data_IF_139251576816
#
_entry.id   IF_139251576816
#
_cell.length_a   1.000
_cell.length_b   1.000
_cell.length_c   1.000
_cell.angle_alpha   90.00
_cell.angle_beta   90.00
_cell.angle_gamma   90.00
#
_symmetry.space_group_name_H-M   'P 1'
#
loop_
_entity.id
_entity.type
_entity.pdbx_description
1 polymer ?
#
# COMPACT_ATOMS: atom_id res chain seq x y z
N UNK A 1 7.30 25.40 -19.52
CA UNK A 1 7.02 24.59 -20.31
C UNK A 1 7.80 23.13 -19.82
N UNK A 2 6.30 22.56 -18.96
CA UNK A 2 6.62 21.30 -18.81
C UNK A 2 5.40 20.45 -19.60
N UNK A 3 5.39 19.59 -19.98
CA UNK A 3 4.58 18.51 -20.51
C UNK A 3 4.54 18.70 -22.47
N UNK A 4 4.47 17.36 -22.75
CA UNK A 4 4.33 16.42 -23.27
C UNK A 4 4.42 14.85 -23.21
N UNK A 5 4.62 14.55 -22.24
CA UNK A 5 5.25 13.15 -22.36
C UNK A 5 4.34 11.90 -21.67
N UNK A 6 2.86 12.51 -21.20
CA UNK A 6 2.42 11.46 -20.68
C UNK A 6 0.59 11.69 -21.57
N UNK A 7 0.81 12.16 -22.56
CA UNK A 7 -0.70 11.71 -23.50
C UNK A 7 -0.51 11.00 -24.59
N UNK A 8 0.53 10.36 -24.58
CA UNK A 8 0.68 9.23 -26.38
C UNK A 8 0.70 7.74 -25.62
N UNK A 9 0.75 7.00 -24.41
CA UNK A 9 0.58 5.94 -23.90
C UNK A 9 -0.79 5.64 -23.53
N UNK A 10 -1.24 6.76 -22.73
CA UNK A 10 -2.67 6.51 -22.55
C UNK A 10 -4.07 6.18 -23.33
N UNK A 11 -3.85 5.78 -24.75
CA UNK A 11 -4.21 5.43 -26.11
C UNK A 11 -4.21 3.98 -26.78
N UNK A 12 -3.27 3.76 -25.97
CA UNK A 12 -3.53 1.96 -26.25
C UNK A 12 -4.63 1.50 -25.34
N UNK A 13 -5.36 1.28 -25.80
CA UNK A 13 -6.56 0.54 -25.09
C UNK A 13 -6.21 -0.59 -24.47
N UNK A 14 -5.66 -0.69 -23.27
CA UNK A 14 -5.22 -2.04 -22.80
C UNK A 14 -6.05 -3.23 -23.19
N UNK A 15 -5.46 -4.30 -23.68
CA UNK A 15 -6.35 -5.13 -24.07
C UNK A 15 -7.22 -5.95 -22.95
N UNK A 16 -8.18 -6.16 -23.25
CA UNK A 16 -9.15 -6.91 -22.03
C UNK A 16 -8.28 -8.16 -21.63
N UNK A 17 -8.22 -7.62 -19.68
CA UNK A 17 -7.48 -8.70 -19.30
C UNK A 17 -8.57 -10.30 -19.32
N UNK A 18 -8.33 -10.75 -20.23
CA UNK A 18 -9.24 -12.10 -19.88
C UNK A 18 -8.15 -13.01 -18.95
N UNK A 19 -9.07 -13.16 -18.01
CA UNK A 19 -8.75 -14.14 -16.92
C UNK A 19 -8.77 -15.98 -17.66
N UNK A 20 -7.73 -16.37 -17.08
CA UNK A 20 -7.43 -17.75 -17.85
C UNK A 20 -8.96 -18.52 -17.21
N UNK A 21 -9.60 -19.64 -17.89
CA UNK A 21 -10.93 -20.07 -17.44
C UNK A 21 -10.98 -20.69 -16.56
N UNK A 22 -9.53 -21.05 -16.20
CA UNK A 22 -9.68 -21.86 -14.92
C UNK A 22 -9.47 -21.41 -13.70
N UNK A 23 -8.95 -19.78 -13.77
CA UNK A 23 -8.49 -19.24 -12.60
C UNK A 23 -9.35 -18.05 -12.54
N UNK A 24 -10.53 -18.22 -11.44
CA UNK A 24 -11.83 -17.33 -11.38
C UNK A 24 -11.38 -16.51 -10.13
N UNK A 25 -10.85 -16.58 -9.26
CA UNK A 25 -10.62 -15.71 -8.09
C UNK A 25 -9.70 -14.90 -7.94
N UNK A 26 -9.60 -13.82 -7.33
CA UNK A 26 -9.03 -12.82 -7.08
C UNK A 26 -8.63 -13.12 -5.54
N UNK A 27 -7.91 -13.38 -4.62
CA UNK A 27 -7.10 -13.68 -3.33
C UNK A 27 -6.69 -12.30 -2.95
N UNK A 28 -7.67 -11.63 -2.14
CA UNK A 28 -7.18 -11.07 -0.92
C UNK A 28 -6.57 -11.39 0.29
N UNK A 29 -5.21 -11.18 0.41
CA UNK A 29 -4.36 -11.48 1.45
C UNK A 29 -4.20 -10.38 2.63
N UNK A 30 -4.21 -10.35 4.11
CA UNK A 30 -4.53 -9.20 4.60
C UNK A 30 -3.83 -10.23 6.30
N UNK A 31 -2.81 -9.20 7.21
CA UNK A 31 -2.20 -9.48 8.74
C UNK A 31 -3.75 -9.29 9.67
N UNK A 32 -4.52 -7.93 8.96
CA UNK A 32 -5.29 -7.55 9.90
C UNK A 32 -7.73 -7.91 9.76
N UNK A 33 -7.78 -7.56 11.20
CA UNK A 33 -9.04 -7.94 10.08
C UNK A 33 -9.92 -6.28 9.35
N UNK A 34 -10.15 -6.68 8.55
CA UNK A 34 -10.54 -5.69 7.60
C UNK A 34 -11.35 -4.57 8.46
N UNK A 35 -12.97 -5.23 9.96
CA UNK A 35 -13.58 -4.50 10.34
C UNK A 35 -12.80 -3.11 11.23
N UNK A 36 -11.51 -3.10 11.71
CA UNK A 36 -10.95 -2.46 12.09
C UNK A 36 -10.55 -1.25 11.59
N UNK A 37 -10.77 -0.81 10.22
CA UNK A 37 -10.55 0.35 9.57
C UNK A 37 -11.88 0.99 8.66
N UNK A 38 -12.48 1.91 8.76
CA UNK A 38 -13.90 2.20 7.59
C UNK A 38 -13.02 2.91 6.46
N UNK A 39 -11.67 2.64 6.38
CA UNK A 39 -11.11 3.49 5.18
C UNK A 39 -11.04 1.49 4.20
N UNK A 40 -10.58 1.18 4.86
CA UNK A 40 -10.45 -0.53 4.30
C UNK A 40 -11.64 -1.33 4.67
N UNK A 41 -13.18 -0.77 4.84
CA UNK A 41 -14.64 -1.54 4.54
C UNK A 41 -14.84 -1.38 3.37
N UNK A 42 -14.59 0.34 2.92
CA UNK A 42 -15.18 1.19 1.84
C UNK A 42 -14.58 0.87 0.60
N UNK A 43 -12.90 0.77 0.75
CA UNK A 43 -12.37 0.12 -0.61
C UNK A 43 -13.07 -1.40 -0.54
N UNK A 44 -12.81 -2.11 0.43
CA UNK A 44 -13.09 -3.58 -0.01
C UNK A 44 -14.61 -3.77 -0.73
N UNK A 45 -16.06 -2.97 0.00
CA UNK A 45 -17.22 -2.68 -0.60
C UNK A 45 -17.00 -2.21 -2.54
N UNK A 46 -16.01 -1.32 -2.59
CA UNK A 46 -15.86 -0.51 -3.78
C UNK A 46 -14.83 -1.60 -4.71
N UNK A 47 -14.46 -2.53 -4.48
CA UNK A 47 -13.29 -3.47 -5.32
C UNK A 47 -14.67 -4.69 -5.54
N UNK A 48 -15.59 -4.97 -4.30
CA UNK A 48 -16.08 -6.24 -4.32
C UNK A 48 -17.00 -5.77 -5.95
N UNK A 49 -17.72 -4.45 -5.52
CA UNK A 49 -18.52 -4.02 -6.44
C UNK A 49 -17.93 -4.34 -7.91
N UNK A 50 -16.79 -3.57 -8.59
CA UNK A 50 -15.89 -3.38 -9.63
C UNK A 50 -15.65 -5.07 -10.11
N UNK A 51 -15.28 -5.55 -9.33
CA UNK A 51 -15.18 -7.56 -9.29
C UNK A 51 -15.98 -8.11 -9.68
N UNK A 52 -16.93 -7.97 -9.12
CA UNK A 52 -17.95 -8.62 -10.01
C UNK A 52 -18.90 -8.37 -11.13
N UNK A 53 -18.58 -7.73 -12.05
CA UNK A 53 -18.80 -7.24 -13.30
C UNK A 53 -17.31 -8.00 -14.11
N UNK A 54 -16.70 -8.56 -13.34
CA UNK A 54 -15.79 -9.24 -14.42
C UNK A 54 -16.13 -10.77 -14.35
N UNK A 55 -16.69 -11.04 -13.57
CA UNK A 55 -17.58 -12.71 -13.51
C UNK A 55 -16.26 -12.83 -12.34
N UNK A 56 -15.62 -12.43 -11.95
CA UNK A 56 -14.37 -12.80 -10.82
C UNK A 56 -14.78 -13.08 -9.44
N UNK A 57 -14.75 -14.32 -8.81
CA UNK A 57 -14.77 -14.31 -7.35
C UNK A 57 -13.70 -13.77 -6.39
N UNK A 58 -13.70 -13.15 -5.33
CA UNK A 58 -12.61 -12.58 -4.85
C UNK A 58 -12.86 -13.46 -3.15
N UNK A 59 -12.19 -13.69 -2.79
CA UNK A 59 -11.69 -14.48 -1.41
C UNK A 59 -10.77 -13.69 -0.81
N UNK A 60 -11.01 -13.70 0.93
CA UNK A 60 -10.37 -13.07 1.92
C UNK A 60 -9.39 -14.07 2.62
N UNK A 61 -8.10 -14.16 2.45
CA UNK A 61 -7.41 -14.54 3.27
C UNK A 61 -6.82 -14.11 4.59
N UNK A 62 -6.56 -14.46 5.39
CA UNK A 62 -5.84 -13.62 6.91
C UNK A 62 -4.77 -14.54 6.71
N UNK A 63 -3.87 -13.74 6.53
CA UNK A 63 -2.07 -14.18 7.32
C UNK A 63 -2.32 -14.49 8.87
N UNK A 64 -2.02 -15.51 9.41
CA UNK A 64 -1.76 -15.81 11.03
C UNK A 64 -0.34 -15.38 11.28
N UNK A 65 -0.15 -14.82 12.39
CA UNK A 65 1.15 -15.01 13.02
C UNK A 65 2.16 -15.94 12.75
N UNK A 66 1.90 -17.28 12.78
CA UNK A 66 2.36 -18.19 12.54
C UNK A 66 2.93 -18.42 10.88
N UNK A 67 2.08 -17.72 10.48
CA UNK A 67 2.30 -18.14 8.71
C UNK A 67 2.99 -17.43 8.30
N UNK A 68 3.04 -16.32 8.83
CA UNK A 68 4.02 -14.87 8.69
C UNK A 68 5.08 -14.74 8.56
N UNK A 69 5.59 -15.60 10.01
CA UNK A 69 7.40 -16.50 10.83
C UNK A 69 7.63 -17.02 9.72
N UNK A 70 6.67 -18.02 9.42
CA UNK A 70 7.21 -19.05 8.86
C UNK A 70 7.37 -18.56 7.12
N UNK A 71 7.12 -17.55 6.90
CA UNK A 71 6.92 -17.48 4.87
C UNK A 71 5.96 -18.45 4.84
N UNK A 72 5.45 -18.92 5.30
CA UNK A 72 4.09 -20.03 4.86
C UNK A 72 2.54 -19.08 4.02
N UNK A 73 2.36 -19.28 3.04
CA UNK A 73 0.93 -19.06 2.58
C UNK A 73 -0.32 -19.87 3.58
N UNK A 74 -1.27 -18.81 3.81
CA UNK A 74 -2.42 -19.18 4.30
C UNK A 74 -2.92 -20.65 3.95
N UNK A 75 -3.20 -21.24 5.19
CA UNK A 75 -3.74 -22.50 4.70
C UNK A 75 -5.33 -22.62 3.86
N UNK A 76 -5.68 -21.48 3.73
CA UNK A 76 -7.04 -21.20 3.30
C UNK A 76 -6.61 -20.75 1.28
N UNK A 77 -5.81 -20.19 1.32
CA UNK A 77 -5.47 -20.23 -0.14
C UNK A 77 -4.90 -21.02 -1.14
N UNK A 78 -5.71 -21.38 -2.21
CA UNK A 78 -5.60 -21.83 -3.14
C UNK A 78 -4.76 -21.44 -4.74
N UNK A 79 -3.43 -21.12 -4.30
CA UNK A 79 -3.03 -20.62 -5.46
C UNK A 79 -3.33 -21.23 -6.95
N UNK A 80 -3.34 -22.51 -7.34
CA UNK A 80 -4.08 -23.11 -8.22
C UNK A 80 -5.19 -22.32 -8.89
N UNK A 81 -6.13 -21.97 -8.27
CA UNK A 81 -7.21 -21.16 -8.66
C UNK A 81 -7.00 -19.79 -8.90
N UNK A 82 -6.23 -19.03 -7.86
CA UNK A 82 -6.05 -17.59 -7.94
C UNK A 82 -5.25 -17.18 -9.21
N UNK A 83 -6.19 -16.18 -9.60
CA UNK A 83 -5.85 -15.45 -11.00
C UNK A 83 -5.03 -14.56 -10.50
N UNK A 84 -5.08 -13.86 -9.23
CA UNK A 84 -4.08 -12.37 -9.45
C UNK A 84 -4.39 -12.32 -7.73
N UNK A 85 -3.23 -11.58 -6.93
CA UNK A 85 -3.75 -11.80 -5.23
C UNK A 85 -3.46 -10.25 -5.15
N UNK A 86 -3.82 -9.29 -4.64
CA UNK A 86 -4.14 -7.93 -3.50
C UNK A 86 -3.67 -8.52 -2.29
N UNK A 87 -2.53 -7.68 -2.08
CA UNK A 87 -2.10 -7.46 -0.53
C UNK A 87 -2.37 -6.35 0.17
N UNK A 88 -3.08 -6.78 1.19
CA UNK A 88 -3.72 -5.40 2.09
C UNK A 88 -3.42 -5.03 3.80
N UNK A 89 -2.02 -4.49 3.91
CA UNK A 89 -1.84 -4.52 5.21
C UNK A 89 -1.11 -5.59 5.71
N UNK A 90 0.05 -5.75 4.10
CA UNK A 90 1.23 -6.70 4.43
C UNK A 90 2.26 -5.66 4.24
N UNK A 91 3.03 -5.45 5.67
CA UNK A 91 3.92 -4.75 5.87
C UNK A 91 5.06 -5.76 6.56
N UNK A 92 5.42 -6.92 6.52
CA UNK A 92 6.81 -7.79 6.53
C UNK A 92 7.29 -7.60 5.20
N UNK A 93 8.43 -7.54 4.77
CA UNK A 93 9.23 -7.16 3.22
C UNK A 93 9.64 -8.95 3.19
N UNK A 94 10.19 -9.29 3.83
CA UNK A 94 10.46 -10.85 3.87
C UNK A 94 9.51 -11.64 3.52
N UNK A 95 8.29 -11.37 4.18
CA UNK A 95 6.63 -12.21 3.66
C UNK A 95 6.36 -11.54 2.35
N UNK A 96 6.67 -10.06 1.59
CA UNK A 96 6.11 -9.82 0.79
C UNK A 96 6.97 -9.92 -0.35
N UNK A 97 8.53 -10.25 -0.45
CA UNK A 97 9.19 -11.06 -0.87
C UNK A 97 9.18 -11.95 -1.25
N UNK A 98 8.98 -13.07 -0.65
CA UNK A 98 8.09 -14.71 -0.64
C UNK A 98 7.24 -14.91 -1.55
N UNK A 99 5.87 -13.52 -1.30
CA UNK A 99 5.17 -13.48 -1.99
C UNK A 99 5.22 -13.09 -4.04
N UNK A 100 6.61 -12.23 -4.22
CA UNK A 100 6.62 -11.97 -5.55
C UNK A 100 7.32 -13.52 -5.94
N UNK A 101 7.88 -14.32 -5.18
CA UNK A 101 8.00 -15.50 -5.98
C UNK A 101 6.97 -16.04 -6.63
N UNK A 102 6.23 -15.67 -5.98
CA UNK A 102 5.33 -16.84 -6.35
C UNK A 102 4.46 -16.20 -7.90
N UNK A 103 4.41 -17.20 -9.43
CA UNK A 103 4.05 -17.26 -10.29
C UNK A 103 2.87 -16.61 -10.49
N UNK A 104 2.33 -15.31 -10.05
CA UNK A 104 0.68 -14.91 -9.97
C UNK A 104 0.90 -13.38 -9.83
N UNK A 105 -0.05 -12.42 -10.60
CA UNK A 105 0.15 -11.33 -10.47
C UNK A 105 -0.28 -10.48 -8.99
N UNK A 106 0.59 -9.66 -8.36
CA UNK A 106 0.47 -9.04 -7.19
C UNK A 106 0.27 -7.45 -7.22
N UNK A 107 -0.63 -6.81 -6.60
CA UNK A 107 -0.85 -5.87 -6.43
C UNK A 107 -0.53 -5.28 -5.00
N UNK A 108 -0.13 -4.99 -4.10
CA UNK A 108 0.36 -4.16 -3.26
C UNK A 108 -0.58 -2.59 -2.88
N UNK A 109 -1.26 -2.38 -1.99
CA UNK A 109 -1.87 -1.36 -1.45
C UNK A 109 -1.00 -1.12 -0.30
N UNK A 110 -0.38 -0.07 -0.37
CA UNK A 110 0.33 -0.25 0.31
C UNK A 110 2.12 -0.91 0.58
N UNK A 111 2.96 -0.61 0.96
CA UNK A 111 4.11 -1.74 1.55
C UNK A 111 4.87 -1.73 2.34
N UNK A 112 5.63 -2.41 2.49
CA UNK A 112 6.83 -2.82 3.74
C UNK A 112 7.26 -1.47 3.17
N UNK A 113 7.93 -0.50 4.35
CA UNK A 113 9.08 0.04 4.33
C UNK A 113 10.12 -0.29 3.59
N UNK A 114 10.29 -0.06 2.49
CA UNK A 114 11.53 -0.29 1.46
C UNK A 114 12.72 0.58 1.49
N UNK A 115 12.94 1.27 2.16
CA UNK A 115 14.28 2.56 2.47
C UNK A 115 15.58 1.69 1.50
N UNK A 116 16.79 1.01 1.97
CA UNK A 116 17.54 0.79 1.18
C UNK A 116 17.44 -0.83 0.74
N UNK A 117 16.43 -1.22 0.67
CA UNK A 117 15.89 -2.54 0.39
C UNK A 117 15.66 -2.24 -1.02
N UNK A 118 15.65 -4.08 -1.84
CA UNK A 118 15.43 -3.80 -3.16
C UNK A 118 14.37 -4.01 -3.47
N UNK A 119 13.42 -3.27 -4.78
CA UNK A 119 12.28 -3.05 -4.86
C UNK A 119 11.57 -4.49 -5.35
N UNK A 120 9.95 -4.52 -4.46
CA UNK A 120 9.31 -5.58 -4.83
C UNK A 120 9.10 -5.67 -6.25
N UNK A 121 9.04 -6.97 -6.68
CA UNK A 121 8.62 -7.45 -8.00
C UNK A 121 7.04 -7.80 -8.16
N UNK A 122 6.33 -6.57 -7.94
CA UNK A 122 5.07 -6.43 -7.79
C UNK A 122 4.42 -5.16 -8.25
N UNK A 123 3.03 -5.14 -8.67
CA UNK A 123 2.16 -3.15 -8.80
C UNK A 123 2.55 -3.49 -7.18
N UNK A 124 2.19 -1.90 -6.91
CA UNK A 124 1.57 -0.91 -5.87
C UNK A 124 1.20 0.22 -6.45
N UNK A 125 0.11 0.22 -5.21
CA UNK A 125 -0.92 1.09 -4.90
C UNK A 125 -0.47 2.57 -3.79
N UNK A 126 -0.16 3.32 -4.26
CA UNK A 126 0.09 3.98 -3.12
C UNK A 126 -0.65 5.45 -3.48
N UNK A 127 -0.89 6.10 -1.89
CA UNK A 127 -1.52 7.41 -2.03
C UNK A 127 -0.57 8.44 -2.12
N UNK A 128 -0.79 9.86 -2.00
CA UNK A 128 0.56 10.58 -2.18
C UNK A 128 0.49 11.35 -1.05
N UNK A 129 1.56 11.04 -0.33
CA UNK A 129 1.72 11.45 1.36
C UNK A 129 2.61 12.31 1.73
N UNK A 130 3.10 12.78 1.04
CA UNK A 130 4.02 14.05 0.70
C UNK A 130 3.86 15.42 0.86
N UNK A 131 2.88 15.87 0.22
CA UNK A 131 2.31 17.23 -0.26
C UNK A 131 1.11 17.60 1.35
N UNK A 132 0.13 16.43 1.28
CA UNK A 132 -0.65 17.17 2.07
C UNK A 132 0.31 17.24 3.76
N UNK A 133 1.10 16.61 4.06
CA UNK A 133 2.05 16.84 5.77
C UNK A 133 2.55 18.01 5.41
N UNK A 134 3.36 18.57 3.76
CA UNK A 134 4.19 19.77 3.53
C UNK A 134 3.03 20.82 4.12
N UNK A 135 1.88 20.75 3.37
CA UNK A 135 1.15 21.66 3.35
C UNK A 135 0.55 22.28 5.33
N UNK A 136 0.39 20.71 5.67
CA UNK A 136 -0.32 20.99 7.44
C UNK A 136 0.77 21.92 8.22
N UNK A 137 2.05 21.25 7.70
CA UNK A 137 3.32 21.72 8.78
C UNK A 137 3.32 23.32 8.07
N UNK A 138 2.70 23.25 6.91
CA UNK A 138 3.36 24.96 6.36
C UNK A 138 2.02 26.28 6.88
N UNK A 139 0.89 25.28 6.98
CA UNK A 139 -0.08 25.78 7.74
C UNK A 139 0.23 25.98 9.41
N UNK A 140 0.81 25.60 10.29
CA UNK A 140 0.96 25.35 11.21
C UNK A 140 1.86 26.51 11.39
N UNK A 141 2.86 26.89 10.50
CA UNK A 141 4.10 27.93 10.42
C UNK A 141 3.28 29.30 10.22
N UNK A 142 2.25 29.48 9.21
CA UNK A 142 1.52 30.39 8.92
C UNK A 142 0.60 30.81 10.12
N UNK A 143 0.65 30.50 11.50
CA UNK A 143 -0.79 30.42 12.38
C UNK A 143 0.54 30.32 13.52
N UNK A 144 1.86 30.92 13.63
CA UNK A 144 3.04 31.23 14.36
C UNK A 144 3.24 29.99 15.29
N UNK A 145 3.14 28.66 15.03
CA UNK A 145 3.96 27.57 15.70
C UNK A 145 4.88 27.70 15.41
N UNK A 146 6.23 27.06 16.72
CA UNK A 146 7.28 27.19 16.13
C UNK A 146 7.48 25.76 16.42
N UNK A 147 6.95 24.88 17.58
CA UNK A 147 7.28 23.25 17.60
C UNK A 147 6.39 22.53 16.95
N UNK A 148 6.26 21.66 16.23
CA UNK A 148 6.02 20.83 15.38
C UNK A 148 6.61 19.56 15.88
N UNK A 149 5.71 18.01 16.09
CA UNK A 149 5.74 17.21 15.95
C UNK A 149 5.08 16.40 15.38
N UNK A 150 5.94 15.38 15.27
CA UNK A 150 5.42 13.76 14.10
C UNK A 150 4.80 12.80 15.68
N UNK A 151 3.87 12.09 15.10
CA UNK A 151 3.24 11.10 16.64
C UNK A 151 3.02 9.88 14.99
N UNK A 152 3.73 8.84 15.08
CA UNK A 152 3.58 7.78 14.73
C UNK A 152 4.50 7.02 14.48
N UNK A 153 4.46 5.23 14.03
CA UNK A 153 5.52 4.51 13.73
C UNK A 153 5.87 4.54 12.13
N UNK A 154 7.06 5.48 11.79
CA UNK A 154 7.48 5.75 10.76
C UNK A 154 8.17 4.21 9.95
N UNK A 155 8.33 3.17 10.56
CA UNK A 155 8.60 1.76 10.21
C UNK A 155 7.19 1.02 10.03
N UNK A 156 6.21 1.42 10.10
CA UNK A 156 5.01 0.90 10.05
C UNK A 156 4.55 0.14 8.55
N UNK A 157 4.57 1.12 7.48
CA UNK A 157 4.56 0.92 6.29
C UNK A 157 5.13 2.14 5.32
N UNK A 158 4.92 1.99 3.82
CA UNK A 158 5.96 2.85 3.02
C UNK A 158 5.09 4.26 3.14
N UNK A 159 3.95 4.45 3.22
CA UNK A 159 2.85 5.82 3.45
C UNK A 159 3.38 6.25 4.69
N UNK A 160 3.85 5.90 5.66
CA UNK A 160 4.51 5.98 7.05
C UNK A 160 5.76 6.83 7.23
N UNK A 161 6.37 6.41 6.18
CA UNK A 161 7.88 6.71 6.38
C UNK A 161 7.99 7.68 5.64
N UNK A 162 6.98 7.55 4.42
CA UNK A 162 7.22 8.72 3.38
C UNK A 162 6.74 10.02 4.05
N UNK A 163 5.41 10.05 4.87
CA UNK A 163 4.91 11.31 5.75
C UNK A 163 5.75 11.62 6.60
N UNK A 164 6.59 10.55 7.40
CA UNK A 164 7.78 11.32 8.40
C UNK A 164 9.08 12.08 7.75
N UNK A 165 9.52 11.69 6.51
CA UNK A 165 10.48 12.29 5.70
C UNK A 165 9.59 13.80 5.53
N UNK A 166 8.29 13.84 5.13
CA UNK A 166 7.84 14.85 4.40
C UNK A 166 7.77 16.12 5.44
N UNK A 167 7.47 15.56 6.81
CA UNK A 167 7.47 16.04 7.55
C UNK A 167 8.60 16.66 8.33
N UNK A 168 10.27 15.35 8.33
CA UNK A 168 11.59 16.38 8.17
C UNK A 168 11.50 17.51 7.14
N UNK A 169 11.34 17.14 6.10
CA UNK A 169 11.78 17.74 5.05
C UNK A 169 10.86 19.44 5.28
N UNK A 170 9.45 19.43 5.66
CA UNK A 170 9.09 20.53 6.22
C UNK A 170 9.81 21.19 7.10
N UNK A 171 9.78 21.61 8.44
CA UNK A 171 10.57 21.25 9.65
C UNK A 171 11.79 21.87 9.15
N UNK A 172 13.02 21.19 8.29
CA UNK A 172 13.90 21.39 8.14
C UNK A 172 13.91 23.42 7.16
N UNK A 173 12.80 22.79 5.92
CA UNK A 173 13.00 24.03 5.34
C UNK A 173 12.27 25.32 5.92
N UNK A 174 11.33 25.07 7.15
CA UNK A 174 10.78 26.30 7.88
C UNK A 174 12.05 26.65 8.95
N UNK A 175 12.96 26.06 9.06
CA UNK A 175 14.21 26.02 10.12
C UNK A 175 13.39 26.05 11.68
N UNK A 176 12.26 25.10 11.69
CA UNK A 176 11.99 24.93 12.92
C UNK A 176 12.74 23.82 13.82
N UNK A 177 12.50 23.85 15.36
CA UNK A 177 13.06 22.84 15.92
C UNK A 177 12.45 21.68 16.08
N UNK A 178 12.76 20.65 15.85
CA UNK A 178 11.98 19.32 15.95
C UNK A 178 11.69 19.13 17.49
N UNK A 179 10.27 19.63 17.20
CA UNK A 179 9.46 18.35 18.69
C UNK A 179 9.78 17.15 19.15
N UNK A 180 9.84 16.75 20.32
CA UNK A 180 9.58 15.52 20.66
C UNK A 180 8.52 14.44 19.46
N UNK A 181 9.84 13.64 18.72
CA UNK A 181 8.97 12.50 17.69
C UNK A 181 9.14 11.32 18.90
N UNK A 182 7.65 10.97 19.11
CA UNK A 182 7.36 10.23 20.03
C UNK A 182 7.19 8.69 18.50
N UNK A 183 8.05 8.24 18.19
CA UNK A 183 8.40 7.20 17.67
C UNK A 183 8.21 5.93 18.19
N UNK A 184 6.90 5.13 18.25
CA UNK A 184 6.88 4.39 18.96
C UNK A 184 7.54 3.19 18.19
#
# INVERSE_FOLDING_TARGET
AYLPLFQEDAAKAAEPFILPSDKREIAMLTTQFLSSSHFSSMMLDRFQAEIAHLHSGMTIHRISPIELKEKKLPSSLNIQRTAGIICFEVFDYDYAQMLCDLDVPLLFVDTPVMDMRPPLKADRLYMENRIEIQNAVAHMVQRGKKRISFAGDKNHCQSFFERYMAYKDAVEYFGLTEGLSTCA
#
